data_IF_307676451220
#
_entry.id   IF_307676451220
#
_cell.length_a   1.000
_cell.length_b   1.000
_cell.length_c   1.000
_cell.angle_alpha   90.00
_cell.angle_beta   90.00
_cell.angle_gamma   90.00
#
_symmetry.space_group_name_H-M   'P 1'
#
loop_
_entity.id
_entity.type
_entity.pdbx_description
1 polymer ?
#
# COMPACT_ATOMS: atom_id res chain seq x y z
N UNK A 1 -18.69 -32.81 -6.99
CA UNK A 1 -18.67 -32.08 -5.57
C UNK A 1 -17.55 -32.46 -5.26
N UNK A 2 -16.18 -31.61 -5.13
CA UNK A 2 -15.51 -32.25 -4.07
C UNK A 2 -16.17 -30.98 -2.89
N UNK A 3 -15.76 -31.75 -1.64
CA UNK A 3 -16.04 -31.30 -0.40
C UNK A 3 -14.88 -30.58 -0.15
N UNK A 4 -15.70 -29.23 0.50
CA UNK A 4 -14.57 -28.02 1.10
C UNK A 4 -13.89 -28.83 2.09
N UNK A 5 -12.40 -28.60 1.67
CA UNK A 5 -11.14 -29.76 3.26
C UNK A 5 -11.51 -28.69 4.13
N UNK A 6 -11.16 -29.37 5.17
CA UNK A 6 -11.61 -28.67 6.59
C UNK A 6 -10.26 -27.42 7.24
N UNK A 7 -9.26 -27.65 6.64
CA UNK A 7 -8.11 -26.73 6.09
C UNK A 7 -8.79 -25.50 5.68
N UNK A 8 -9.33 -25.71 4.22
CA UNK A 8 -9.84 -24.42 3.32
C UNK A 8 -10.81 -23.74 4.68
N UNK A 9 -11.41 -24.30 4.83
CA UNK A 9 -12.50 -23.05 5.56
C UNK A 9 -12.01 -22.74 6.57
N UNK A 10 -10.75 -23.21 7.65
CA UNK A 10 -9.88 -22.43 8.48
C UNK A 10 -9.11 -21.28 8.33
N UNK A 11 -8.94 -21.47 6.68
CA UNK A 11 -8.52 -20.00 5.98
C UNK A 11 -9.23 -19.26 5.31
N UNK A 12 -10.40 -19.69 5.62
CA UNK A 12 -11.17 -18.96 4.72
C UNK A 12 -11.72 -17.45 6.23
N UNK A 13 -11.96 -18.17 6.72
CA UNK A 13 -12.79 -18.20 8.06
C UNK A 13 -11.41 -16.89 8.69
N UNK A 14 -10.25 -17.38 9.02
CA UNK A 14 -9.17 -16.52 9.11
C UNK A 14 -8.99 -15.15 8.35
N UNK A 15 -9.24 -15.06 6.76
CA UNK A 15 -8.72 -14.28 6.42
C UNK A 15 -10.11 -13.25 6.88
N UNK A 16 -11.48 -13.77 6.41
CA UNK A 16 -12.71 -13.29 6.80
C UNK A 16 -12.68 -12.51 8.55
N UNK A 17 -12.44 -13.28 9.18
CA UNK A 17 -12.39 -12.28 10.43
C UNK A 17 -10.90 -11.21 10.68
N UNK A 18 -9.85 -11.56 10.01
CA UNK A 18 -9.43 -10.77 9.54
C UNK A 18 -9.28 -9.24 8.77
N UNK A 19 -10.11 -9.88 8.15
CA UNK A 19 -10.93 -8.26 7.27
C UNK A 19 -11.84 -7.49 7.92
N UNK A 20 -12.59 -8.16 9.05
CA UNK A 20 -13.11 -7.49 9.55
C UNK A 20 -12.66 -6.98 10.58
N UNK A 21 -11.63 -7.43 11.60
CA UNK A 21 -10.48 -6.54 12.30
C UNK A 21 -10.37 -5.46 11.56
N UNK A 22 -9.17 -5.45 10.18
CA UNK A 22 -8.80 -4.49 9.23
C UNK A 22 -9.90 -3.66 9.53
N UNK A 23 -11.64 -3.45 9.13
CA UNK A 23 -12.26 -2.32 8.62
C UNK A 23 -12.06 -1.90 10.13
N UNK A 24 -12.66 -2.58 11.28
CA UNK A 24 -12.75 -1.84 12.35
C UNK A 24 -11.86 -1.30 13.44
N UNK A 25 -10.66 -1.90 13.16
CA UNK A 25 -9.38 -0.80 13.14
C UNK A 25 -9.03 0.00 12.22
N UNK A 26 -9.47 0.35 11.27
CA UNK A 26 -9.77 1.48 10.48
C UNK A 26 -10.64 2.13 10.50
N UNK A 27 -12.19 2.46 11.37
CA UNK A 27 -12.72 2.77 11.51
C UNK A 27 -12.79 3.18 12.71
N UNK A 28 -11.64 2.41 13.79
CA UNK A 28 -11.39 3.28 14.84
C UNK A 28 -9.79 4.87 14.74
N UNK A 29 -9.33 4.00 13.90
CA UNK A 29 -7.98 4.19 13.79
C UNK A 29 -7.88 5.94 12.67
N UNK A 30 -9.14 6.08 11.94
CA UNK A 30 -9.00 7.17 11.22
C UNK A 30 -9.68 8.49 11.57
N UNK A 31 -10.17 8.07 13.07
CA UNK A 31 -11.02 9.09 14.05
C UNK A 31 -12.39 8.90 13.91
N UNK A 32 -13.27 8.31 12.81
CA UNK A 32 -14.14 8.38 12.25
C UNK A 32 -15.33 7.71 13.74
N UNK A 33 -15.05 7.15 14.42
CA UNK A 33 -15.25 7.08 15.83
C UNK A 33 -15.34 7.45 16.99
N UNK A 34 -14.92 8.61 16.43
CA UNK A 34 -14.95 10.30 18.22
C UNK A 34 -13.05 10.22 18.02
N UNK A 35 -12.39 9.32 17.49
CA UNK A 35 -11.34 9.53 17.93
C UNK A 35 -10.27 10.84 17.22
N UNK A 36 -8.88 10.79 17.45
CA UNK A 36 -7.88 12.08 16.27
C UNK A 36 -8.15 11.38 14.98
N UNK A 37 -8.30 12.13 13.71
CA UNK A 37 -8.31 12.07 12.28
C UNK A 37 -6.63 11.40 12.25
N UNK A 38 -6.82 10.81 11.32
CA UNK A 38 -4.85 10.31 11.45
C UNK A 38 -4.06 11.27 10.79
N UNK A 39 -4.34 12.24 10.13
CA UNK A 39 -3.21 13.62 10.20
C UNK A 39 -3.16 14.32 11.30
N UNK A 40 -3.86 14.28 12.19
CA UNK A 40 -3.43 15.17 13.63
C UNK A 40 -3.11 14.10 15.00
N UNK A 41 -3.08 12.14 14.01
CA UNK A 41 -2.54 11.35 15.18
C UNK A 41 -1.16 11.55 15.11
N UNK A 42 -0.86 11.10 16.72
CA UNK A 42 1.09 10.86 16.33
C UNK A 42 1.41 12.04 16.46
N UNK A 43 0.99 13.35 17.30
CA UNK A 43 1.17 14.43 17.10
C UNK A 43 1.37 15.04 16.13
N UNK A 44 0.78 15.14 14.82
CA UNK A 44 0.54 15.38 13.63
C UNK A 44 1.99 15.18 12.45
N UNK A 45 2.83 13.77 13.11
CA UNK A 45 3.76 13.43 12.55
C UNK A 45 3.17 12.71 10.92
N UNK A 46 2.01 12.49 11.03
CA UNK A 46 1.73 11.52 9.06
C UNK A 46 0.53 13.29 8.73
N UNK A 47 0.90 14.19 9.27
CA UNK A 47 0.02 15.33 8.61
C UNK A 47 0.58 15.46 7.47
N UNK A 48 -0.21 16.30 6.26
CA UNK A 48 0.27 16.30 4.68
C UNK A 48 1.43 17.58 4.71
N UNK A 49 1.38 18.40 5.66
CA UNK A 49 2.36 19.31 6.26
C UNK A 49 3.87 19.07 6.94
N UNK A 50 4.03 17.67 7.63
CA UNK A 50 5.00 17.39 8.83
C UNK A 50 6.32 16.78 7.80
N UNK A 51 6.17 16.77 6.40
CA UNK A 51 7.34 16.53 5.88
C UNK A 51 7.19 16.46 4.37
N UNK A 52 8.38 16.80 3.60
CA UNK A 52 8.49 17.17 1.83
C UNK A 52 7.77 15.85 1.72
N UNK A 53 7.87 14.87 2.06
CA UNK A 53 7.37 13.26 1.47
C UNK A 53 5.84 13.18 1.73
N UNK A 54 5.46 13.74 2.71
CA UNK A 54 3.88 13.51 3.07
C UNK A 54 2.86 14.32 1.84
N UNK A 55 1.60 12.82 1.34
CA UNK A 55 1.38 13.50 0.52
C UNK A 55 0.19 13.91 1.12
N UNK A 56 -0.73 15.20 -0.19
CA UNK A 56 -1.87 16.03 0.36
C UNK A 56 -3.35 14.58 0.82
N UNK A 57 -3.97 15.50 1.75
CA UNK A 57 -4.91 14.68 2.30
C UNK A 57 -5.68 14.04 1.41
N UNK A 58 -6.14 14.61 0.81
CA UNK A 58 -6.97 13.56 -0.15
C UNK A 58 -6.45 12.26 -1.13
N UNK A 59 -4.57 12.16 -0.57
CA UNK A 59 -4.35 11.02 -1.25
C UNK A 59 -4.82 9.63 -0.44
N UNK A 60 -5.32 10.13 0.63
CA UNK A 60 -6.09 8.92 1.33
C UNK A 60 -7.78 8.07 1.18
N UNK A 61 -7.98 9.01 -0.29
CA UNK A 61 -8.92 8.57 -0.92
C UNK A 61 -8.47 7.34 -1.56
N UNK A 62 -7.53 6.66 -2.04
CA UNK A 62 -7.22 4.97 -2.62
C UNK A 62 -7.57 4.04 -1.31
N UNK A 63 -7.84 4.32 0.05
CA UNK A 63 -8.14 3.45 0.97
C UNK A 63 -9.31 2.69 0.35
N UNK A 64 -10.02 3.83 -0.19
CA UNK A 64 -12.12 3.08 -0.13
C UNK A 64 -11.56 2.44 -1.38
N UNK A 65 -10.91 2.41 -2.50
CA UNK A 65 -11.57 0.80 -3.50
C UNK A 65 -9.82 -0.32 -3.18
N UNK A 66 -9.30 -0.03 -2.29
CA UNK A 66 -8.25 -1.05 -1.97
C UNK A 66 -8.95 -1.81 -0.56
N UNK A 67 -9.94 -1.03 0.40
CA UNK A 67 -11.14 -1.70 0.97
C UNK A 67 -11.89 -2.18 0.83
N UNK A 68 -12.87 -1.86 -0.15
CA UNK A 68 -13.68 -2.66 -1.11
C UNK A 68 -13.78 -3.68 -1.71
N UNK A 69 -12.33 -3.78 -2.36
CA UNK A 69 -11.78 -5.08 -2.92
C UNK A 69 -10.89 -5.86 -2.18
N UNK A 70 -10.61 -5.86 -0.85
CA UNK A 70 -10.12 -6.73 0.33
C UNK A 70 -11.19 -7.10 0.98
N UNK A 71 -12.46 -6.56 0.90
CA UNK A 71 -13.70 -6.99 1.60
C UNK A 71 -14.39 -8.04 0.65
N UNK A 72 -14.58 -7.60 -0.84
CA UNK A 72 -14.87 -8.21 -2.22
C UNK A 72 -13.99 -9.62 -1.85
N UNK A 73 -12.74 -9.80 -2.09
CA UNK A 73 -11.53 -10.93 -1.77
C UNK A 73 -12.20 -11.72 -0.44
N UNK A 74 -12.51 -11.36 0.58
CA UNK A 74 -12.89 -12.01 1.87
C UNK A 74 -14.21 -12.75 1.24
N UNK A 75 -15.46 -12.41 1.09
CA UNK A 75 -16.15 -12.39 0.33
C UNK A 75 -16.05 -13.74 -0.87
N UNK A 76 -15.59 -13.37 -1.69
CA UNK A 76 -15.28 -14.36 -3.25
C UNK A 76 -15.10 -15.36 -2.69
N UNK A 77 -13.76 -15.58 -1.92
CA UNK A 77 -13.12 -16.63 -1.87
C UNK A 77 -14.11 -17.64 -1.07
N UNK A 78 -14.97 -17.53 -0.68
CA UNK A 78 -16.17 -18.62 0.03
C UNK A 78 -17.08 -19.09 -1.45
N UNK A 79 -16.86 -18.67 -2.54
CA UNK A 79 -17.64 -19.14 -3.95
C UNK A 79 -17.03 -20.82 -4.10
N UNK A 80 -17.89 -21.73 -4.71
CA UNK A 80 -17.17 -23.01 -5.03
C UNK A 80 -16.01 -23.38 -5.74
N UNK A 81 -16.17 -22.30 -6.87
CA UNK A 81 -15.29 -21.87 -7.92
C UNK A 81 -13.75 -20.92 -7.44
N UNK A 82 -13.74 -20.76 -6.01
CA UNK A 82 -12.42 -20.16 -5.84
C UNK A 82 -11.65 -20.99 -4.82
N UNK A 83 -12.80 -21.43 -3.93
CA UNK A 83 -12.99 -22.23 -2.55
C UNK A 83 -11.76 -23.15 -2.22
N UNK A 84 -10.95 -23.80 -3.49
CA UNK A 84 -10.11 -25.15 -3.46
C UNK A 84 -9.11 -24.97 -3.97
N UNK A 85 -8.91 -23.66 -4.79
CA UNK A 85 -8.17 -23.27 -5.97
C UNK A 85 -6.73 -23.27 -5.25
N UNK A 86 -5.51 -23.75 -5.55
CA UNK A 86 -4.42 -23.49 -4.91
C UNK A 86 -3.74 -22.40 -4.74
N UNK A 87 -4.02 -21.09 -5.73
CA UNK A 87 -3.58 -20.28 -5.55
C UNK A 87 -4.23 -19.31 -4.71
N UNK A 88 -5.14 -19.68 -4.09
CA UNK A 88 -6.24 -19.37 -2.88
C UNK A 88 -5.58 -20.12 -1.48
N UNK A 89 -5.19 -21.17 -1.66
CA UNK A 89 -4.64 -21.78 -0.65
C UNK A 89 -2.80 -21.42 -0.66
N UNK A 90 -1.90 -20.86 -1.41
CA UNK A 90 -1.02 -20.01 -1.30
C UNK A 90 -0.92 -18.45 -0.93
N UNK A 91 -2.39 -17.72 -1.25
CA UNK A 91 -2.16 -16.23 -0.71
C UNK A 91 -2.72 -16.06 0.54
N UNK A 92 -4.25 -17.17 1.02
CA UNK A 92 -4.66 -16.36 1.81
C UNK A 92 -4.30 -16.41 3.30
N UNK A 93 -3.20 -17.05 3.85
CA UNK A 93 -2.56 -16.61 5.35
C UNK A 93 -1.68 -15.01 4.83
N UNK A 94 -1.09 -15.07 3.62
CA UNK A 94 -0.39 -13.50 4.15
C UNK A 94 -1.17 -12.77 3.51
N UNK A 95 -2.61 -12.88 2.85
CA UNK A 95 -3.77 -11.77 3.08
C UNK A 95 -4.18 -11.56 4.16
N UNK A 96 -4.12 -12.48 5.04
CA UNK A 96 -4.66 -12.22 6.24
C UNK A 96 -3.84 -11.50 7.22
N UNK A 97 -2.48 -12.06 7.46
CA UNK A 97 -1.72 -11.23 7.47
C UNK A 97 -1.35 -9.77 7.64
N UNK A 98 -1.63 -9.75 5.91
CA UNK A 98 -1.47 -7.57 5.61
C UNK A 98 -3.03 -7.54 6.35
N UNK A 99 -3.92 -7.92 6.43
CA UNK A 99 -5.39 -7.41 7.19
C UNK A 99 -4.81 -7.04 8.44
N UNK A 100 -4.92 -7.43 9.10
CA UNK A 100 -3.92 -7.98 10.85
C UNK A 100 -2.84 -6.86 10.98
N UNK A 101 -1.55 -6.61 9.86
CA UNK A 101 -0.60 -5.39 10.08
C UNK A 101 -1.43 -4.39 9.67
N UNK A 102 -2.19 -3.64 8.95
CA UNK A 102 -2.60 -3.01 8.42
C UNK A 102 -3.59 -2.35 9.32
N UNK A 103 -3.96 -3.13 10.13
CA UNK A 103 -5.28 -2.89 11.06
C UNK A 103 -4.13 -2.40 12.43
N UNK A 104 -3.35 -3.42 12.90
CA UNK A 104 -2.64 -2.81 13.93
C UNK A 104 -1.52 -1.51 13.14
N UNK A 105 -0.87 -1.19 12.12
CA UNK A 105 -0.23 -0.46 11.99
C UNK A 105 -1.36 0.95 11.79
N UNK A 106 -2.33 1.36 11.82
CA UNK A 106 -3.22 2.20 12.43
C UNK A 106 -3.75 2.45 13.23
N UNK A 107 -3.91 1.71 14.03
CA UNK A 107 -3.88 1.52 15.51
C UNK A 107 -3.11 2.09 16.29
N UNK A 108 -1.53 1.37 15.70
CA UNK A 108 -0.38 2.32 16.55
C UNK A 108 0.07 3.61 16.26
N UNK A 109 -0.90 4.24 15.46
CA UNK A 109 -0.54 5.79 14.64
C UNK A 109 -1.80 6.45 15.34
N UNK A 110 -2.75 5.68 15.81
CA UNK A 110 -4.01 6.38 16.69
C UNK A 110 -3.37 6.29 18.13
N UNK A 111 -2.41 5.63 18.38
CA UNK A 111 -2.23 4.91 19.74
C UNK A 111 -0.63 6.34 20.41
N UNK A 112 -0.08 7.12 19.50
CA UNK A 112 0.66 7.44 19.06
C UNK A 112 2.14 6.89 19.38
N UNK A 113 2.41 5.64 18.99
CA UNK A 113 3.15 4.80 18.91
C UNK A 113 3.65 4.86 17.60
N UNK A 114 4.63 5.92 17.00
CA UNK A 114 5.10 6.22 15.49
C UNK A 114 6.13 5.12 15.26
N UNK A 115 7.26 5.21 16.20
CA UNK A 115 8.05 3.82 15.96
C UNK A 115 8.00 2.48 15.68
N UNK A 116 6.93 2.11 16.63
CA UNK A 116 5.89 0.74 16.16
C UNK A 116 5.29 1.00 14.65
N UNK A 117 4.17 2.27 14.67
CA UNK A 117 3.80 1.79 13.26
C UNK A 117 5.18 1.87 11.92
N UNK A 118 6.15 2.24 11.81
CA UNK A 118 6.83 1.95 10.53
C UNK A 118 7.77 1.37 10.86
N UNK A 119 7.16 0.07 12.11
CA UNK A 119 7.89 -1.25 11.89
C UNK A 119 7.13 -2.29 11.60
N UNK A 120 5.75 -1.86 11.66
CA UNK A 120 4.16 -2.50 11.68
C UNK A 120 4.55 -2.32 9.63
N UNK A 121 4.59 -0.85 8.94
CA UNK A 121 4.10 -1.07 7.92
C UNK A 121 5.31 -1.82 6.84
N UNK A 122 6.50 -1.69 7.74
CA UNK A 122 7.83 -2.39 7.20
C UNK A 122 7.36 -3.73 6.53
N UNK A 123 6.78 -4.70 7.59
CA UNK A 123 6.74 -5.52 7.52
C UNK A 123 5.53 -6.22 6.93
N UNK A 124 3.96 -5.05 6.46
CA UNK A 124 3.19 -5.13 5.66
C UNK A 124 3.69 -4.91 4.44
N UNK A 125 4.59 -4.22 3.95
CA UNK A 125 5.30 -4.00 2.62
C UNK A 125 5.86 -5.08 2.61
N UNK A 126 6.71 -6.07 3.58
CA UNK A 126 7.51 -7.04 2.59
C UNK A 126 6.21 -8.29 2.46
N UNK A 127 5.36 -8.07 3.77
CA UNK A 127 4.06 -9.16 3.05
C UNK A 127 3.33 -8.87 1.45
N UNK A 128 3.02 -7.65 1.53
CA UNK A 128 2.55 -7.61 0.02
C UNK A 128 3.47 -7.77 -0.98
N UNK A 129 5.20 -7.75 -0.82
CA UNK A 129 5.72 -8.01 -1.92
C UNK A 129 5.84 -9.29 -1.47
N UNK A 130 5.84 -10.35 -0.73
CA UNK A 130 5.30 -11.53 -1.23
C UNK A 130 4.13 -12.14 -1.71
N UNK A 131 3.04 -11.70 -1.61
CA UNK A 131 1.79 -11.59 -1.60
C UNK A 131 1.99 -11.77 -4.09
N UNK A 132 2.84 -10.33 -4.15
CA UNK A 132 2.81 -9.98 -5.31
C UNK A 132 3.53 -10.85 -6.60
N UNK A 133 4.61 -11.70 -5.36
CA UNK A 133 5.58 -12.78 -6.16
C UNK A 133 4.16 -13.74 -6.62
N UNK A 134 3.45 -14.38 -5.41
CA UNK A 134 3.19 -15.35 -5.36
C UNK A 134 2.01 -15.06 -6.85
N UNK A 135 1.46 -13.91 -7.02
CA UNK A 135 0.62 -13.51 -8.10
C UNK A 135 1.10 -13.37 -9.35
N UNK A 136 2.27 -13.03 -9.42
CA UNK A 136 2.76 -12.91 -10.86
C UNK A 136 3.16 -14.82 -10.93
N UNK A 137 3.89 -15.48 -10.52
CA UNK A 137 3.74 -16.66 -10.61
C UNK A 137 2.83 -17.38 -10.58
N UNK A 138 1.48 -17.40 -10.60
CA UNK A 138 0.51 -18.00 -10.71
C UNK A 138 -0.50 -16.85 -11.86
N UNK A 139 -1.42 -17.83 -12.55
CA UNK A 139 -2.43 -17.09 -12.96
C UNK A 139 -3.90 -17.39 -12.32
N UNK A 140 -4.41 -15.97 -12.53
CA UNK A 140 -5.99 -16.12 -12.18
C UNK A 140 -6.50 -17.05 -13.51
N UNK A 141 -7.48 -17.90 -12.91
CA UNK A 141 -8.54 -19.05 -13.43
C UNK A 141 -10.21 -18.23 -13.72
N UNK A 142 -10.27 -16.49 -13.21
CA UNK A 142 -11.16 -15.67 -13.84
C UNK A 142 -10.93 -14.36 -13.45
N UNK A 143 -12.15 -13.94 -14.26
CA UNK A 143 -11.56 -12.05 -14.29
C UNK A 143 -11.94 -11.46 -13.00
N UNK A 144 -13.04 -13.07 -12.56
CA UNK A 144 -13.52 -11.91 -10.25
C UNK A 144 -11.93 -11.91 -9.82
N UNK A 145 -11.54 -13.77 -10.12
CA UNK A 145 -10.46 -13.73 -9.38
C UNK A 145 -9.49 -12.63 -9.77
N UNK A 146 -8.77 -12.19 -11.03
CA UNK A 146 -7.96 -11.49 -11.00
C UNK A 146 -8.53 -9.92 -10.65
N UNK A 147 -9.60 -9.54 -10.69
CA UNK A 147 -10.25 -7.71 -10.21
C UNK A 147 -10.00 -8.61 -8.73
N UNK A 148 -10.51 -9.09 -7.61
CA UNK A 148 -10.93 -9.17 -6.49
C UNK A 148 -9.58 -9.10 -5.64
N UNK A 149 -8.57 -10.05 -6.53
CA UNK A 149 -7.47 -10.52 -5.85
C UNK A 149 -5.77 -10.00 -6.26
N UNK A 150 -5.64 -9.68 -7.48
CA UNK A 150 -4.35 -9.17 -8.40
C UNK A 150 -4.75 -7.89 -8.27
N UNK A 151 -5.35 -7.52 -9.07
CA UNK A 151 -5.95 -6.18 -8.79
C UNK A 151 -6.04 -5.18 -7.57
N UNK A 152 -6.66 -5.85 -6.25
CA UNK A 152 -6.68 -5.04 -5.22
C UNK A 152 -5.19 -5.11 -5.00
N UNK A 153 -4.76 -6.34 -4.32
CA UNK A 153 -3.11 -6.78 -3.73
C UNK A 153 -2.01 -5.95 -4.46
N UNK A 154 -2.54 -5.63 -5.82
CA UNK A 154 -1.18 -4.77 -6.79
C UNK A 154 -1.50 -3.46 -6.45
N UNK A 155 -2.73 -2.34 -5.99
CA UNK A 155 -3.24 -1.45 -5.26
C UNK A 155 -2.79 -1.16 -3.99
N UNK A 156 -3.07 -2.18 -3.11
CA UNK A 156 -2.17 -1.96 -1.86
C UNK A 156 -0.71 -1.69 -2.03
N UNK A 157 -0.19 -2.77 -2.79
CA UNK A 157 1.52 -2.74 -2.43
C UNK A 157 2.03 -1.79 -3.12
N UNK A 158 1.15 -1.23 -3.74
CA UNK A 158 1.74 0.50 -4.37
C UNK A 158 1.25 1.44 -3.71
N UNK A 159 0.29 1.72 -3.19
CA UNK A 159 0.13 2.71 -2.13
C UNK A 159 0.88 2.27 -0.85
N UNK A 160 1.26 1.38 -0.71
CA UNK A 160 1.85 0.67 0.88
C UNK A 160 3.34 0.81 0.89
N UNK A 161 3.87 0.94 -0.50
CA UNK A 161 5.21 1.39 -0.58
C UNK A 161 5.53 2.95 -0.58
N UNK A 162 4.63 3.93 -0.96
CA UNK A 162 4.69 4.95 -0.55
C UNK A 162 4.44 5.97 0.62
N UNK A 163 3.52 5.17 1.40
CA UNK A 163 3.35 5.46 2.64
C UNK A 163 4.07 4.49 3.63
N UNK A 164 5.03 3.71 3.27
CA UNK A 164 6.00 2.89 3.88
C UNK A 164 7.01 4.41 3.91
N UNK A 165 7.60 4.68 2.59
CA UNK A 165 9.00 5.87 2.56
C UNK A 165 8.73 7.51 3.75
N UNK A 166 6.68 7.31 3.61
CA UNK A 166 6.55 8.69 4.17
C UNK A 166 6.18 8.30 5.55
N UNK A 167 6.02 7.33 6.35
CA UNK A 167 5.98 6.75 7.49
C UNK A 167 7.33 7.13 8.17
N UNK A 168 7.85 6.29 7.45
CA UNK A 168 9.58 6.53 8.27
C UNK A 168 10.20 7.74 7.84
N UNK A 169 10.16 8.64 7.32
CA UNK A 169 10.72 9.71 7.23
C UNK A 169 9.85 10.99 8.18
N UNK A 170 8.34 10.69 8.34
CA UNK A 170 8.06 10.95 10.11
C UNK A 170 8.73 10.91 11.27
N UNK A 171 9.15 9.46 10.87
CA UNK A 171 9.59 8.73 12.29
C UNK A 171 10.90 10.26 12.34
N UNK A 172 11.75 9.78 11.30
CA UNK A 172 13.03 10.78 11.46
C UNK A 172 13.35 11.72 11.80
N UNK A 173 12.16 12.66 11.17
CA UNK A 173 11.68 13.87 11.45
C UNK A 173 11.23 13.91 13.12
N UNK A 174 10.53 13.61 13.51
CA UNK A 174 10.03 13.16 14.81
C UNK A 174 11.19 12.59 15.95
N UNK A 175 12.22 11.79 15.44
CA UNK A 175 13.91 11.24 16.20
C UNK A 175 14.72 12.60 15.71
N UNK A 176 14.65 13.84 15.35
CA UNK A 176 15.52 14.89 15.27
C UNK A 176 16.90 14.53 14.17
N UNK A 177 16.79 13.33 13.67
CA UNK A 177 17.63 13.23 12.51
C UNK A 177 17.54 14.52 11.64
N UNK A 178 19.32 14.91 12.05
CA UNK A 178 19.61 16.14 11.22
C UNK A 178 20.13 16.20 9.45
N UNK A 179 19.62 14.54 8.90
CA UNK A 179 20.30 14.54 7.57
C UNK A 179 21.78 14.90 7.62
N UNK A 180 22.30 14.18 8.45
CA UNK A 180 23.53 14.25 8.08
C UNK A 180 24.23 15.76 7.84
N UNK A 181 23.60 16.98 8.00
CA UNK A 181 23.79 18.57 7.66
C UNK A 181 22.99 18.36 6.42
N UNK A 182 22.70 17.67 5.48
CA UNK A 182 22.25 18.08 3.80
C UNK A 182 20.51 18.51 3.90
N UNK A 183 20.34 19.68 3.01
CA UNK A 183 19.20 20.11 2.73
C UNK A 183 18.18 18.50 2.83
N UNK A 184 16.55 19.02 3.26
CA UNK A 184 15.63 17.90 3.59
C UNK A 184 15.14 18.20 1.75
N UNK A 185 15.48 18.93 1.42
CA UNK A 185 14.99 18.28 -0.12
C UNK A 185 16.30 17.44 -0.97
N UNK A 186 17.18 17.91 -0.73
CA UNK A 186 18.14 16.12 -1.28
C UNK A 186 17.52 14.90 -1.01
N UNK A 187 16.98 14.85 0.51
CA UNK A 187 16.54 13.90 0.75
C UNK A 187 15.50 13.26 0.52
N UNK A 188 14.66 14.40 0.62
CA UNK A 188 13.30 14.09 -0.31
C UNK A 188 13.50 13.60 -2.07
N UNK A 189 14.31 14.38 -3.03
CA UNK A 189 14.49 13.57 -4.41
C UNK A 189 14.82 12.36 -3.71
N UNK A 190 16.27 12.17 -3.21
CA UNK A 190 16.55 10.57 -3.20
C UNK A 190 15.60 9.81 -2.66
N UNK A 191 14.37 9.96 -1.91
CA UNK A 191 13.82 9.05 -1.49
C UNK A 191 12.42 9.15 -2.65
N UNK A 192 12.22 9.69 -3.75
CA UNK A 192 11.69 10.02 -4.51
C UNK A 192 11.68 9.16 -5.50
N UNK A 193 13.51 9.35 -6.00
CA UNK A 193 14.07 8.55 -6.76
C UNK A 193 13.91 6.82 -6.34
N UNK A 194 14.47 6.49 -5.37
CA UNK A 194 14.01 5.09 -4.98
C UNK A 194 12.57 4.58 -5.36
N UNK A 195 11.72 5.73 -4.53
CA UNK A 195 9.85 4.67 -4.91
C UNK A 195 10.27 4.89 -6.59
N UNK A 196 10.08 6.06 -7.20
CA UNK A 196 10.76 5.44 -8.52
C UNK A 196 11.37 4.24 -9.58
N UNK A 197 12.45 4.13 -8.31
CA UNK A 197 13.25 2.56 -8.89
C UNK A 197 12.87 1.08 -8.51
N UNK A 198 11.74 1.75 -7.17
CA UNK A 198 11.10 0.13 -6.47
C UNK A 198 9.91 -0.36 -7.42
N UNK A 199 9.08 1.12 -8.08
CA UNK A 199 8.09 1.06 -9.04
C UNK A 199 8.51 0.12 -10.19
N UNK A 200 9.71 0.31 -10.90
CA UNK A 200 9.88 -0.09 -12.02
C UNK A 200 10.36 -1.52 -11.66
N UNK A 201 11.09 -2.04 -10.48
CA UNK A 201 11.71 -3.03 -10.46
C UNK A 201 10.46 -4.14 -10.07
N UNK A 202 9.13 -3.28 -9.75
CA UNK A 202 7.69 -3.95 -9.72
C UNK A 202 6.70 -4.35 -10.56
N UNK A 203 7.21 -3.15 -11.72
CA UNK A 203 6.52 -2.74 -13.29
C UNK A 203 7.83 -4.52 -13.92
N UNK A 204 9.05 -4.81 -13.69
CA UNK A 204 9.84 -5.57 -14.26
C UNK A 204 9.18 -6.50 -14.00
N UNK A 205 9.32 -7.38 -12.67
CA UNK A 205 8.72 -8.46 -11.70
C UNK A 205 7.34 -8.65 -11.96
N UNK A 206 6.80 -7.77 -12.25
CA UNK A 206 5.08 -7.52 -12.55
C UNK A 206 4.71 -7.85 -13.95
N UNK A 207 5.82 -7.68 -15.14
CA UNK A 207 5.52 -8.19 -16.51
C UNK A 207 4.73 -6.72 -16.94
N UNK A 208 4.78 -5.57 -16.24
CA UNK A 208 4.10 -4.44 -16.64
C UNK A 208 2.88 -5.00 -16.06
N UNK A 209 2.16 -5.17 -14.68
CA UNK A 209 1.01 -5.29 -13.85
C UNK A 209 0.60 -3.99 -13.63
N UNK A 210 -0.58 -3.16 -13.63
CA UNK A 210 -0.46 -1.62 -13.71
C UNK A 210 -0.73 -1.27 -12.63
N UNK A 211 -1.31 -2.28 -11.49
CA UNK A 211 -2.18 -1.97 -10.50
C UNK A 211 -1.26 -1.25 -8.98
N UNK A 212 -0.18 -1.81 -9.04
CA UNK A 212 1.35 -1.14 -8.09
C UNK A 212 1.42 -0.06 -8.97
N UNK A 213 1.71 0.20 -10.29
CA UNK A 213 2.30 1.20 -10.58
C UNK A 213 1.10 2.41 -10.58
N UNK A 214 -0.73 2.37 -10.53
CA UNK A 214 -1.48 3.32 -10.66
C UNK A 214 -1.34 3.57 -9.18
N UNK A 215 -1.35 3.25 -8.25
CA UNK A 215 -1.68 3.25 -6.97
C UNK A 215 -0.20 3.93 -6.13
N UNK A 216 1.25 3.74 -6.85
CA UNK A 216 2.29 4.64 -6.94
C UNK A 216 2.09 6.07 -7.06
N UNK A 217 2.14 5.92 -8.19
CA UNK A 217 2.10 7.00 -9.18
C UNK A 217 0.83 8.28 -8.45
N UNK A 218 -0.12 6.97 -7.91
CA UNK A 218 -1.05 8.36 -7.50
C UNK A 218 -0.73 8.79 -5.94
N UNK A 219 -0.21 8.25 -4.71
CA UNK A 219 0.47 8.30 -4.21
C UNK A 219 2.04 9.48 -4.12
N UNK A 220 2.84 9.67 -5.28
CA UNK A 220 3.28 10.43 -5.90
C UNK A 220 2.58 11.59 -5.98
N UNK A 221 2.12 11.65 -6.90
CA UNK A 221 1.39 13.00 -7.81
C UNK A 221 0.58 13.60 -6.19
N UNK A 222 -0.15 13.04 -5.43
CA UNK A 222 -0.24 13.72 -4.34
C UNK A 222 0.76 14.54 -3.19
N UNK A 223 1.98 13.85 -3.17
CA UNK A 223 3.19 14.60 -2.73
C UNK A 223 3.45 15.69 -3.79
N UNK A 224 2.96 15.90 -4.95
CA UNK A 224 3.25 16.71 -5.81
C UNK A 224 2.77 18.00 -5.51
N UNK A 225 1.48 17.58 -5.74
CA UNK A 225 -0.02 18.92 -5.13
C UNK A 225 0.44 19.37 -3.54
N UNK A 226 0.74 18.43 -2.82
CA UNK A 226 1.02 19.30 -1.57
C UNK A 226 2.57 20.12 -1.18
N UNK A 227 3.63 19.70 -2.57
CA UNK A 227 4.85 20.56 -2.19
C UNK A 227 4.20 21.72 -3.22
N UNK A 228 3.23 21.67 -4.18
CA UNK A 228 3.44 22.79 -5.28
C UNK A 228 2.45 23.72 -5.01
N UNK A 229 1.38 23.50 -4.22
CA UNK A 229 0.61 23.86 -3.54
C UNK A 229 0.32 24.87 -2.21
N UNK A 230 0.60 23.81 -1.40
CA UNK A 230 0.68 23.45 0.27
C UNK A 230 1.55 23.78 0.87
N UNK A 231 1.59 24.37 2.55
CA UNK A 231 3.37 24.17 3.16
C UNK A 231 3.60 22.91 3.75
N UNK A 232 4.79 22.41 3.84
CA UNK A 232 5.96 23.35 3.21
C UNK A 232 6.20 22.94 1.76
N UNK A 233 6.19 24.42 0.86
CA UNK A 233 6.28 24.58 -0.26
C UNK A 233 7.82 23.78 -0.64
N UNK A 234 8.28 22.83 -1.85
CA UNK A 234 9.14 22.76 -2.43
C UNK A 234 8.82 22.58 -4.04
N UNK A 235 9.06 23.38 -5.01
CA UNK A 235 9.00 23.35 -5.82
C UNK A 235 9.91 21.90 -6.83
N UNK A 236 11.27 21.81 -6.21
CA UNK A 236 12.27 20.46 -6.76
C UNK A 236 11.20 19.09 -5.86
N UNK A 237 10.71 19.45 -4.92
CA UNK A 237 10.12 17.81 -4.73
C UNK A 237 9.18 17.37 -5.33
N UNK A 238 8.48 18.89 -5.79
CA UNK A 238 6.88 18.80 -6.66
C UNK A 238 6.92 18.02 -7.59
N UNK A 239 8.50 18.90 -8.49
CA UNK A 239 8.68 17.87 -9.83
C UNK A 239 9.14 16.89 -9.69
N UNK A 240 10.33 16.64 -8.64
CA UNK A 240 10.53 15.39 -8.87
C UNK A 240 9.69 14.10 -8.43
N UNK A 241 8.73 14.36 -7.64
CA UNK A 241 7.63 13.89 -7.34
C UNK A 241 6.94 13.40 -8.82
N UNK A 242 6.58 14.19 -9.58
CA UNK A 242 6.10 14.34 -10.81
C UNK A 242 6.71 13.28 -11.70
N UNK A 243 7.81 13.46 -12.01
CA UNK A 243 8.90 12.91 -12.77
C UNK A 243 8.58 11.05 -12.38
N UNK A 244 8.91 11.17 -11.06
CA UNK A 244 8.78 9.71 -10.59
C UNK A 244 7.75 8.93 -10.92
N UNK A 245 6.77 9.79 -10.96
CA UNK A 245 5.05 8.81 -11.08
C UNK A 245 5.06 9.24 -12.57
N UNK A 246 5.99 9.80 -13.36
CA UNK A 246 6.06 9.61 -15.10
C UNK A 246 6.90 8.37 -15.36
N UNK A 247 7.79 8.43 -14.67
CA UNK A 247 8.78 6.98 -14.64
C UNK A 247 8.06 5.46 -14.81
N UNK A 248 7.64 5.77 -13.69
CA UNK A 248 6.75 4.78 -13.02
C UNK A 248 5.88 4.40 -14.32
N UNK A 249 4.60 5.05 -14.23
CA UNK A 249 3.72 4.84 -14.95
C UNK A 249 4.10 4.27 -16.40
N UNK A 250 5.23 5.12 -17.21
CA UNK A 250 5.18 5.35 -18.39
C UNK A 250 6.35 3.76 -18.55
N UNK A 251 7.13 3.79 -17.71
CA UNK A 251 7.90 2.48 -17.79
C UNK A 251 7.21 1.14 -17.67
N UNK A 252 6.12 1.21 -16.86
CA UNK A 252 5.27 0.34 -16.62
C UNK A 252 4.54 -0.24 -17.61
N UNK A 253 4.15 0.91 -18.53
CA UNK A 253 3.51 0.70 -19.73
C UNK A 253 4.46 0.01 -21.05
N UNK A 254 5.71 0.46 -20.94
CA UNK A 254 6.49 -0.17 -21.82
C UNK A 254 7.13 -1.83 -22.11
N UNK A 255 7.11 -1.43 -20.33
CA UNK A 255 7.38 -3.22 -20.14
C UNK A 255 5.75 -4.16 -20.44
N UNK A 256 4.79 -3.38 -20.11
CA UNK A 256 3.60 -4.26 -20.58
C UNK A 256 3.84 -4.44 -22.26
N UNK A 257 4.16 -3.46 -22.93
CA UNK A 257 3.72 -3.65 -24.22
C UNK A 257 5.06 -4.58 -24.79
N UNK A 258 6.09 -5.08 -23.99
CA UNK A 258 6.88 -5.84 -24.87
C UNK A 258 7.00 -7.34 -23.65
N UNK A 259 6.29 -6.80 -23.15
CA UNK A 259 6.23 -8.61 -22.30
C UNK A 259 5.40 -9.57 -23.28
N UNK A 260 5.72 -10.96 -23.23
CA UNK A 260 4.87 -11.72 -23.69
C UNK A 260 3.38 -12.01 -23.34
N UNK A 261 2.60 -12.17 -23.73
CA UNK A 261 1.50 -12.16 -23.34
C UNK A 261 1.45 -14.24 -22.83
N UNK A 262 1.11 -14.28 -22.24
CA UNK A 262 1.45 -15.51 -21.60
C UNK A 262 -0.22 -16.19 -20.83
#
# INVERSE_FOLDING_TARGET
MMSTSGRDLVRQFVVAISAVFAVIASFIGSGAAGGTPIQDAAGGALAADATLIAPAGPAFAIWTPIYLGLLAYAVCQFLPSLAHQPRQRRVGYWAAASLILNGAWILSVQFDQLALSAALIVLLLAVLCRIFVILVDSRPESTLEATVLDVTMGLYLGWVTIATVANITALLVVADFDGFGWPAEVWAVALLVVAGLIGLGLAVRGRGRLSPALALSWGLLWVAVGRLGDSPESTITGIAAIAAAAVVMFGTVLIRMVSPRR
#
